data_IF_572185740728
#
_entry.id   IF_572185740728
#
_cell.length_a   1.000
_cell.length_b   1.000
_cell.length_c   1.000
_cell.angle_alpha   90.00
_cell.angle_beta   90.00
_cell.angle_gamma   90.00
#
_symmetry.space_group_name_H-M   'P 1'
#
loop_
_entity.id
_entity.type
_entity.pdbx_description
1 polymer ?
#
# COMPACT_ATOMS: atom_id res chain seq x y z
N UNK A 1 -25.12 21.01 17.17
CA UNK A 1 -25.58 20.47 16.09
C UNK A 1 -24.91 19.94 14.87
N UNK A 2 -23.53 20.05 14.51
CA UNK A 2 -22.27 19.64 14.02
C UNK A 2 -22.14 18.55 14.18
N UNK A 3 -22.59 17.91 14.97
CA UNK A 3 -21.57 16.73 15.21
C UNK A 3 -22.38 15.60 14.63
N UNK A 4 -23.68 15.52 14.34
CA UNK A 4 -24.26 14.37 14.00
C UNK A 4 -24.40 14.40 11.98
N UNK A 5 -23.91 15.73 11.52
CA UNK A 5 -23.55 15.33 10.10
C UNK A 5 -22.55 14.56 9.76
N UNK A 6 -21.49 15.04 10.73
CA UNK A 6 -19.78 14.97 10.27
C UNK A 6 -19.96 13.58 10.88
N UNK A 7 -20.70 12.75 11.88
CA UNK A 7 -20.43 11.56 12.21
C UNK A 7 -21.18 10.83 11.21
N UNK A 8 -21.90 11.06 10.18
CA UNK A 8 -23.06 10.42 9.68
C UNK A 8 -21.80 10.88 7.98
N UNK A 9 -21.43 11.69 7.97
CA UNK A 9 -20.04 11.28 6.64
C UNK A 9 -19.10 10.80 6.90
N UNK A 10 -18.48 10.55 8.45
CA UNK A 10 -17.21 9.61 8.46
C UNK A 10 -17.85 8.42 8.46
N UNK A 11 -19.01 7.91 9.17
CA UNK A 11 -19.70 6.57 9.06
C UNK A 11 -19.95 6.40 7.16
N UNK A 12 -20.21 6.90 6.36
CA UNK A 12 -20.46 6.76 4.97
C UNK A 12 -19.25 6.59 4.36
N UNK A 13 -18.04 7.10 4.93
CA UNK A 13 -16.98 6.91 4.19
C UNK A 13 -16.28 5.64 4.74
N UNK A 14 -16.50 5.22 6.15
CA UNK A 14 -16.09 4.28 6.80
C UNK A 14 -17.37 2.95 6.91
N UNK A 15 -18.26 3.16 5.93
CA UNK A 15 -18.96 1.93 5.93
C UNK A 15 -18.44 0.49 5.79
N UNK A 16 -18.91 -0.23 6.50
CA UNK A 16 -18.69 -1.91 5.67
C UNK A 16 -18.45 -2.21 4.31
N UNK A 17 -19.22 -1.01 3.70
CA UNK A 17 -18.98 -1.63 2.42
C UNK A 17 -17.69 -0.75 1.67
N UNK A 18 -17.08 0.22 2.22
CA UNK A 18 -16.61 0.92 1.56
C UNK A 18 -15.26 1.17 2.12
N UNK A 19 -15.53 0.16 3.57
CA UNK A 19 -13.68 0.33 4.38
C UNK A 19 -12.81 -0.44 3.70
N UNK A 20 -13.01 -1.73 3.46
CA UNK A 20 -12.11 -2.52 2.42
C UNK A 20 -11.06 -1.69 1.32
N UNK A 21 -11.78 -1.13 0.39
CA UNK A 21 -11.43 -0.55 -0.65
C UNK A 21 -10.99 0.85 -0.33
N UNK A 22 -10.52 1.50 0.34
CA UNK A 22 -10.24 2.69 1.03
C UNK A 22 -9.07 1.92 1.76
N UNK A 23 -9.14 1.04 2.22
CA UNK A 23 -8.01 0.35 3.14
C UNK A 23 -7.19 -0.17 2.16
N UNK A 24 -7.52 -1.02 1.03
CA UNK A 24 -6.69 -1.69 -0.12
C UNK A 24 -6.05 -0.25 -0.66
N UNK A 25 -6.63 0.30 -1.26
CA UNK A 25 -5.64 1.45 -1.98
C UNK A 25 -5.60 2.67 -1.16
N UNK A 26 -5.78 2.61 -0.06
CA UNK A 26 -4.97 3.76 0.59
C UNK A 26 -3.23 3.28 1.29
N UNK A 27 -3.18 1.52 1.44
CA UNK A 27 -2.07 0.78 1.55
C UNK A 27 -1.39 1.03 0.15
N UNK A 28 -1.60 0.53 -0.62
CA UNK A 28 -1.06 1.01 -2.05
C UNK A 28 -0.35 2.14 -2.69
N UNK A 29 -1.36 3.45 -1.66
CA UNK A 29 -0.81 4.37 -2.10
C UNK A 29 0.17 5.01 -0.98
N UNK A 30 0.13 4.20 0.16
CA UNK A 30 1.19 4.94 1.69
C UNK A 30 2.10 4.12 0.63
N UNK A 31 2.55 2.52 0.33
CA UNK A 31 4.01 2.44 -0.05
C UNK A 31 4.25 3.09 -1.09
N UNK A 32 3.48 3.16 -2.23
CA UNK A 32 4.09 3.99 -3.37
C UNK A 32 4.96 5.37 -3.19
N UNK A 33 4.15 5.81 -2.22
CA UNK A 33 4.56 7.12 -1.64
C UNK A 33 6.07 6.74 -0.67
N UNK A 34 5.71 6.09 0.13
CA UNK A 34 7.61 5.77 0.71
C UNK A 34 8.52 5.65 -0.08
N UNK A 35 8.60 4.49 -1.34
CA UNK A 35 9.51 4.53 -2.19
C UNK A 35 10.04 6.06 -3.20
N UNK A 36 8.61 6.77 -3.45
CA UNK A 36 9.01 8.14 -4.09
C UNK A 36 9.28 8.98 -3.24
N UNK A 37 9.46 8.89 -1.92
CA UNK A 37 10.02 10.00 -1.34
C UNK A 37 11.35 9.62 -1.24
N UNK A 38 11.77 8.24 -1.68
CA UNK A 38 13.62 8.65 -1.59
C UNK A 38 14.44 9.00 -2.75
N UNK A 39 15.56 9.46 -2.08
CA UNK A 39 16.43 10.13 -3.46
C UNK A 39 17.05 9.33 -5.07
N UNK A 40 17.17 8.51 -4.03
CA UNK A 40 17.30 7.20 -5.20
C UNK A 40 16.31 6.50 -5.75
N UNK A 41 16.21 6.61 -6.91
CA UNK A 41 15.37 5.36 -7.53
C UNK A 41 15.48 4.23 -8.32
N UNK A 42 16.94 4.15 -8.16
CA UNK A 42 17.51 2.77 -8.18
C UNK A 42 17.33 1.62 -7.71
N UNK A 43 16.89 0.55 -8.70
CA UNK A 43 15.92 -0.46 -7.94
C UNK A 43 16.78 -1.29 -7.41
N UNK A 44 18.18 -1.19 -7.20
CA UNK A 44 19.09 -2.24 -6.21
C UNK A 44 19.34 -1.18 -4.71
N UNK A 45 19.15 -0.11 -4.74
CA UNK A 45 18.92 1.05 -4.05
C UNK A 45 18.10 0.80 -3.13
N UNK A 46 16.69 0.86 -3.70
CA UNK A 46 15.28 0.84 -2.98
C UNK A 46 15.00 -0.43 -2.65
N UNK A 47 15.14 -1.70 -3.01
CA UNK A 47 16.00 -3.01 -2.59
C UNK A 47 16.34 -3.11 -1.34
N UNK A 48 17.96 -3.19 -1.24
CA UNK A 48 18.71 -2.96 -0.22
C UNK A 48 18.07 -1.90 0.70
N UNK A 49 17.81 -0.66 0.64
CA UNK A 49 17.14 0.27 1.65
C UNK A 49 16.37 -0.62 2.48
N UNK A 50 15.76 -0.89 1.68
CA UNK A 50 14.37 -1.87 2.46
C UNK A 50 14.21 -2.92 3.50
N UNK A 51 15.56 -3.65 3.17
CA UNK A 51 15.87 -4.24 4.52
C UNK A 51 16.93 -4.23 5.37
N UNK A 52 17.87 -2.99 4.93
CA UNK A 52 18.75 -2.09 5.88
C UNK A 52 18.41 -1.19 7.49
N UNK A 53 17.67 -0.48 6.50
CA UNK A 53 17.13 0.52 7.28
C UNK A 53 15.77 0.06 7.99
N UNK A 54 16.06 0.05 9.39
CA UNK A 54 15.01 -0.20 10.43
C UNK A 54 13.44 0.35 10.40
N UNK A 55 13.56 2.04 10.25
CA UNK A 55 12.03 2.86 9.97
C UNK A 55 11.58 1.85 8.23
N UNK A 56 12.47 1.74 7.13
CA UNK A 56 11.84 1.42 6.28
C UNK A 56 11.55 0.05 5.99
N UNK A 57 11.71 -1.23 7.26
CA UNK A 57 11.27 -2.22 7.56
C UNK A 57 9.72 -2.32 8.12
N UNK A 58 9.88 -1.37 9.60
CA UNK A 58 8.65 -0.97 9.95
C UNK A 58 7.65 -0.78 9.34
N UNK A 59 8.44 0.36 7.99
CA UNK A 59 6.69 1.21 7.32
C UNK A 59 6.55 -0.18 6.04
N UNK A 60 7.14 -1.03 5.63
CA UNK A 60 7.05 -1.97 4.81
C UNK A 60 5.94 -3.07 5.51
N UNK A 61 6.41 -3.35 6.86
CA UNK A 61 5.65 -4.37 7.50
C UNK A 61 4.55 -3.57 7.97
N UNK A 62 4.27 -2.64 8.26
CA UNK A 62 2.70 -1.85 8.63
C UNK A 62 2.03 -1.62 7.28
N UNK A 63 2.37 -1.40 6.61
CA UNK A 63 1.85 -1.32 4.84
C UNK A 63 1.05 -3.09 4.40
N UNK A 64 2.11 -4.14 4.76
CA UNK A 64 1.67 -4.87 4.40
C UNK A 64 0.52 -6.14 5.52
N UNK A 65 0.95 -5.63 6.75
CA UNK A 65 -0.28 -5.96 7.66
C UNK A 65 -1.71 -5.08 6.64
N UNK A 66 -1.73 -4.01 7.11
CA UNK A 66 -2.78 -2.90 6.30
C UNK A 66 -3.29 -3.38 4.91
N UNK A 67 -2.64 -3.71 4.01
CA UNK A 67 -3.03 -4.88 2.68
C UNK A 67 -3.64 -5.81 2.64
N UNK A 68 -3.01 -6.91 3.87
CA UNK A 68 -3.74 -8.06 3.99
C UNK A 68 -4.59 -8.05 4.69
N UNK A 69 -5.09 -6.83 5.70
CA UNK A 69 -6.02 -6.94 6.35
C UNK A 69 -7.02 -5.97 5.46
N UNK A 70 -7.02 -5.26 4.50
CA UNK A 70 -7.92 -4.89 3.15
C UNK A 70 -8.36 -6.22 2.63
N UNK A 71 -7.56 -7.36 2.43
CA UNK A 71 -8.20 -8.27 1.22
C UNK A 71 -8.82 -9.06 2.29
N UNK A 72 -8.51 -9.35 3.60
CA UNK A 72 -9.42 -10.41 4.72
C UNK A 72 -10.79 -9.56 4.93
N UNK A 73 -11.12 -7.94 5.00
CA UNK A 73 -12.14 -7.53 5.13
C UNK A 73 -12.94 -7.51 3.58
N UNK A 74 -11.98 -7.41 2.29
CA UNK A 74 -12.76 -7.57 1.49
C UNK A 74 -13.31 -9.21 0.53
N UNK A 75 -12.95 -9.95 1.33
CA UNK A 75 -13.00 -11.41 0.81
C UNK A 75 -14.01 -12.03 1.89
N UNK A 76 -14.21 -11.17 2.99
CA UNK A 76 -14.99 -11.87 4.41
C UNK A 76 -14.78 -12.98 4.60
N UNK A 77 -13.42 -13.98 4.26
CA UNK A 77 -13.19 -15.20 4.44
C UNK A 77 -13.93 -16.07 3.89
N UNK A 78 -14.89 -15.44 3.16
CA UNK A 78 -15.92 -17.16 2.60
C UNK A 78 -15.20 -17.98 1.74
N UNK A 79 -14.30 -17.94 1.00
CA UNK A 79 -13.58 -18.57 0.76
C UNK A 79 -11.82 -18.59 1.32
N UNK A 80 -11.56 -19.74 2.41
CA UNK A 80 -10.21 -19.72 2.74
C UNK A 80 -9.04 -19.86 1.68
N UNK A 81 -9.52 -20.90 0.36
CA UNK A 81 -8.44 -21.04 -0.41
C UNK A 81 -8.15 -19.81 -1.13
N UNK A 82 -9.74 -18.81 -1.68
CA UNK A 82 -9.19 -17.75 -2.39
C UNK A 82 -8.49 -16.92 -1.85
N UNK A 83 -8.92 -16.29 -0.22
CA UNK A 83 -8.82 -15.80 0.76
C UNK A 83 -7.08 -15.69 0.48
N UNK A 84 -6.65 -17.12 1.03
CA UNK A 84 -5.10 -17.43 1.04
C UNK A 84 -4.01 -17.14 -0.23
N UNK A 85 -5.17 -17.36 -1.59
CA UNK A 85 -4.47 -17.12 -2.81
C UNK A 85 -3.84 -14.94 -2.69
N UNK A 86 -5.25 -14.59 -2.16
CA UNK A 86 -4.88 -13.21 -2.54
C UNK A 86 -4.02 -12.59 -1.68
N UNK A 87 -3.73 -13.36 -0.65
CA UNK A 87 -2.89 -12.74 0.38
C UNK A 87 -1.52 -13.04 -0.09
N UNK A 88 -0.91 -13.88 -1.17
CA UNK A 88 0.18 -13.89 -1.29
C UNK A 88 0.40 -12.51 -2.67
N UNK A 89 -0.68 -11.79 -3.04
CA UNK A 89 -0.34 -10.44 -3.37
C UNK A 89 0.20 -9.39 -2.73
N UNK A 90 0.11 -9.85 -1.26
CA UNK A 90 0.72 -8.66 -0.29
C UNK A 90 2.00 -7.73 -0.32
N UNK A 91 2.81 -8.41 -0.78
CA UNK A 91 4.05 -7.62 -1.35
C UNK A 91 3.72 -7.36 -2.61
N UNK A 92 3.19 -7.75 -3.65
CA UNK A 92 2.91 -7.21 -4.70
C UNK A 92 3.17 -5.64 -5.25
N UNK A 93 2.64 -4.27 -4.28
CA UNK A 93 2.11 -3.45 -4.62
C UNK A 93 3.68 -2.95 -4.36
N UNK A 94 4.87 -3.20 -3.40
CA UNK A 94 6.20 -3.06 -2.82
C UNK A 94 6.45 -3.25 -4.39
N UNK A 95 6.57 -4.91 -4.55
CA UNK A 95 7.66 -5.09 -5.67
C UNK A 95 7.50 -4.94 -7.23
N UNK A 96 5.96 -4.65 -6.93
CA UNK A 96 5.84 -3.81 -8.27
C UNK A 96 6.15 -2.13 -8.71
N UNK A 97 6.10 -1.47 -7.34
CA UNK A 97 6.98 -0.03 -7.30
C UNK A 97 8.56 -0.74 -7.25
N UNK A 98 8.75 -1.27 -7.16
CA UNK A 98 10.45 -1.09 -7.15
C UNK A 98 10.81 -1.76 -8.55
N UNK A 99 10.13 -2.49 -9.17
CA UNK A 99 10.70 -3.34 -10.68
C UNK A 99 10.48 -2.20 -11.65
N UNK A 100 9.43 -1.07 -11.43
CA UNK A 100 9.02 -0.04 -12.54
C UNK A 100 9.83 1.40 -11.93
N UNK A 101 9.93 1.54 -10.95
CA UNK A 101 10.86 2.54 -10.31
C UNK A 101 11.93 3.62 -11.42
N UNK A 102 12.54 2.87 -11.94
CA UNK A 102 13.20 3.24 -13.51
C UNK A 102 12.69 3.95 -14.36
N UNK A 103 11.51 3.47 -14.29
CA UNK A 103 10.19 4.31 -15.50
C UNK A 103 10.13 5.44 -15.08
N UNK A 104 9.80 5.63 -13.53
CA UNK A 104 9.41 6.98 -12.82
C UNK A 104 10.18 7.89 -12.61
N UNK A 105 11.26 7.62 -12.72
CA UNK A 105 12.46 8.55 -12.21
C UNK A 105 12.58 9.82 -13.01
N UNK A 106 12.86 11.24 -12.58
CA UNK A 106 12.32 12.10 -13.49
C UNK A 106 14.02 12.57 -13.45
N UNK A 107 14.69 11.90 -12.96
CA UNK A 107 16.49 12.73 -13.46
C UNK A 107 16.45 11.67 -14.96
N UNK A 108 16.35 10.60 -15.24
CA UNK A 108 16.43 9.89 -16.51
C UNK A 108 15.31 10.59 -17.51
N UNK A 109 14.10 10.86 -16.96
CA UNK A 109 13.13 11.09 -18.11
C UNK A 109 14.05 12.89 -18.65
N UNK A 110 14.56 13.79 -17.77
CA UNK A 110 14.68 14.95 -18.27
C UNK A 110 16.17 14.55 -19.37
N UNK A 111 17.23 13.54 -19.48
CA UNK A 111 18.32 13.83 -19.82
C UNK A 111 18.37 13.13 -21.23
N UNK A 112 17.03 12.85 -21.82
CA UNK A 112 16.65 12.22 -23.43
C UNK A 112 15.88 13.67 -24.22
#
# INVERSE_FOLDING_TARGET
>A
MYVIPTLAIIHAIFSDYSYPFITLIGSIVSVACHFAFRLDQEISSLFFNSFRDARSILIIIGHWALHAFGIISLTELKSSLNTGLLLLLVPLPAAFYILTSTFSDPTKIRND
#
